data_IF_838488848507
#
_entry.id   IF_838488848507
#
_cell.length_a   1.000
_cell.length_b   1.000
_cell.length_c   1.000
_cell.angle_alpha   90.00
_cell.angle_beta   90.00
_cell.angle_gamma   90.00
#
_symmetry.space_group_name_H-M   'P 1'
#
loop_
_entity.id
_entity.type
_entity.pdbx_description
1 polymer ?
#
# COMPACT_ATOMS: atom_id res chain seq x y z
N UNK A 1 8.61 -18.25 -7.27
CA UNK A 1 7.38 -17.59 -7.18
C UNK A 1 7.35 -16.66 -5.26
N UNK A 2 9.15 -16.55 -4.99
CA UNK A 2 9.38 -16.16 -3.57
C UNK A 2 9.58 -14.51 -3.58
N UNK A 3 9.56 -13.97 -4.26
CA UNK A 3 10.52 -12.56 -4.25
C UNK A 3 9.28 -11.27 -4.44
N UNK A 4 8.03 -11.40 -5.00
CA UNK A 4 7.17 -10.45 -5.54
C UNK A 4 6.79 -9.84 -3.99
N UNK A 5 5.99 -10.59 -2.92
CA UNK A 5 5.62 -10.35 -1.78
C UNK A 5 6.70 -10.65 -0.75
N UNK A 6 6.21 -9.41 0.48
CA UNK A 6 6.71 -9.87 1.74
C UNK A 6 6.31 -11.34 2.54
N UNK A 7 7.04 -11.98 2.37
CA UNK A 7 7.45 -12.97 3.15
C UNK A 7 6.98 -13.07 4.80
N UNK A 8 6.33 -14.66 5.07
CA UNK A 8 5.21 -14.31 6.22
C UNK A 8 6.78 -13.58 7.89
N UNK A 9 7.88 -14.07 7.27
CA UNK A 9 8.92 -13.63 8.63
C UNK A 9 9.34 -12.09 8.47
N UNK A 10 8.73 -11.24 7.40
CA UNK A 10 8.91 -9.71 6.71
C UNK A 10 7.39 -9.39 7.36
N UNK A 11 6.87 -10.05 7.35
CA UNK A 11 5.08 -9.13 7.79
C UNK A 11 4.88 -9.16 9.27
N UNK A 12 4.06 -8.33 9.35
CA UNK A 12 3.41 -8.23 10.70
C UNK A 12 2.48 -8.88 11.35
N UNK A 13 3.13 -9.44 12.36
CA UNK A 13 2.46 -10.32 13.21
C UNK A 13 0.83 -10.27 13.06
N UNK A 14 0.12 -11.64 12.35
CA UNK A 14 -1.43 -11.58 12.61
C UNK A 14 -2.10 -10.90 10.97
N UNK A 15 -1.18 -10.30 10.14
CA UNK A 15 -1.59 -10.07 8.92
C UNK A 15 -0.89 -11.08 7.49
N UNK A 16 -2.35 -11.30 7.20
CA UNK A 16 -2.10 -12.14 5.56
C UNK A 16 -2.49 -11.11 4.14
N UNK A 17 -2.03 -11.19 3.22
CA UNK A 17 -2.51 -10.99 2.00
C UNK A 17 -4.09 -11.14 1.61
N UNK A 18 -4.79 -10.65 1.51
CA UNK A 18 -5.95 -10.65 1.06
C UNK A 18 -5.71 -11.64 -0.28
N UNK A 19 -7.05 -12.56 -0.40
CA UNK A 19 -6.65 -13.21 -1.77
C UNK A 19 -6.82 -12.89 -2.97
N UNK A 20 -7.74 -11.66 -3.15
CA UNK A 20 -7.83 -10.80 -4.28
C UNK A 20 -6.81 -10.05 -5.03
N UNK A 21 -5.94 -9.47 -3.96
CA UNK A 21 -4.61 -9.12 -4.07
C UNK A 21 -3.91 -9.97 -4.40
N UNK A 22 -3.61 -11.29 -3.88
CA UNK A 22 -2.85 -11.97 -4.34
C UNK A 22 -2.86 -12.55 -6.00
N UNK A 23 -4.39 -12.72 -6.16
CA UNK A 23 -4.60 -12.85 -7.66
C UNK A 23 -4.27 -11.36 -8.36
N UNK A 24 -4.37 -10.23 -7.69
CA UNK A 24 -4.00 -8.80 -8.74
C UNK A 24 -2.21 -9.55 -8.56
N UNK A 25 -1.59 -9.56 -8.59
CA UNK A 25 -0.41 -9.40 -8.42
C UNK A 25 0.68 -10.61 -9.19
N UNK A 26 -0.66 -11.95 -9.13
CA UNK A 26 -0.06 -13.61 -9.89
C UNK A 26 -0.38 -12.69 -11.55
N UNK A 27 -1.60 -12.06 -11.42
CA UNK A 27 -1.95 -11.59 -12.89
C UNK A 27 -1.10 -10.61 -13.61
N UNK A 28 0.17 -10.11 -13.24
CA UNK A 28 1.15 -8.84 -13.35
C UNK A 28 0.49 -7.81 -13.05
N UNK A 29 -0.61 -7.20 -12.83
CA UNK A 29 -1.46 -6.28 -12.86
C UNK A 29 -0.78 -5.25 -12.10
N UNK A 30 0.32 -4.58 -12.21
CA UNK A 30 0.88 -4.03 -11.68
C UNK A 30 0.78 -2.63 -11.59
N UNK A 31 0.34 -1.36 -12.41
CA UNK A 31 0.14 -0.30 -13.52
C UNK A 31 -0.69 0.05 -13.42
N UNK A 32 -1.95 1.54 -12.83
CA UNK A 32 -3.07 1.70 -13.25
C UNK A 32 -2.60 3.64 -12.66
N UNK A 33 -1.97 4.13 -13.70
CA UNK A 33 -1.64 4.92 -14.00
C UNK A 33 -2.82 6.07 -12.84
N UNK A 34 -2.21 6.91 -11.49
CA UNK A 34 -1.11 7.09 -11.28
C UNK A 34 -0.37 6.34 -10.56
N UNK A 35 -1.21 4.80 -9.80
CA UNK A 35 -0.89 3.61 -9.08
C UNK A 35 -0.17 2.80 -9.58
N UNK A 36 0.82 2.50 -8.87
CA UNK A 36 1.75 1.28 -9.08
C UNK A 36 2.02 0.15 -8.12
N UNK A 37 1.46 -0.77 -7.99
CA UNK A 37 1.40 -2.14 -7.49
C UNK A 37 3.00 -2.36 -6.56
N UNK A 38 2.95 -2.12 -5.43
CA UNK A 38 4.82 -2.49 -5.29
C UNK A 38 5.13 -4.20 -4.87
N UNK A 39 6.25 -4.36 -5.50
CA UNK A 39 6.70 -5.97 -5.65
C UNK A 39 8.19 -5.73 -5.12
N UNK A 40 8.84 -7.12 -4.77
CA UNK A 40 9.62 -6.92 -5.08
C UNK A 40 10.88 -6.35 -4.51
N UNK A 41 12.17 -5.52 -4.57
CA UNK A 41 12.77 -4.72 -3.79
C UNK A 41 12.46 -3.46 -3.69
N UNK A 42 11.57 -3.01 -4.47
CA UNK A 42 10.56 -1.54 -4.09
C UNK A 42 10.17 -1.77 -3.21
N UNK A 43 9.01 -2.66 -2.77
CA UNK A 43 7.82 -3.38 -1.60
C UNK A 43 9.13 -3.27 -0.66
N UNK A 44 10.14 -3.66 -0.71
CA UNK A 44 11.02 -3.89 0.83
C UNK A 44 11.42 -2.91 1.11
N UNK A 45 12.09 -2.16 0.29
CA UNK A 45 12.39 -0.14 0.69
C UNK A 45 11.26 -0.01 1.37
N UNK A 46 10.23 0.24 0.45
CA UNK A 46 9.08 1.36 0.69
C UNK A 46 9.12 0.62 2.12
N UNK A 47 8.59 -0.77 2.57
CA UNK A 47 7.92 -1.10 3.97
C UNK A 47 8.98 -1.12 5.05
N UNK A 48 10.32 -0.67 4.94
CA UNK A 48 11.40 -0.42 5.85
C UNK A 48 11.37 0.81 5.84
N UNK A 49 11.40 1.70 4.66
CA UNK A 49 11.31 3.12 4.80
C UNK A 49 10.02 4.06 5.89
N UNK A 50 8.75 3.40 5.24
CA UNK A 50 7.27 3.41 6.27
C UNK A 50 7.64 3.22 7.59
N UNK A 51 8.66 2.06 7.99
CA UNK A 51 9.00 1.36 9.13
C UNK A 51 9.95 2.46 10.18
N UNK A 52 10.52 2.51 9.79
CA UNK A 52 11.71 3.65 9.96
C UNK A 52 11.18 5.02 10.32
N UNK A 53 10.10 6.08 9.47
CA UNK A 53 9.04 7.05 9.45
C UNK A 53 7.94 6.79 10.58
N UNK A 54 7.71 6.15 10.77
CA UNK A 54 7.01 5.52 11.60
C UNK A 54 6.32 4.64 12.46
N UNK A 55 7.69 4.32 13.10
CA UNK A 55 7.15 3.44 14.11
C UNK A 55 6.32 2.78 14.87
N UNK A 56 5.46 3.78 14.87
CA UNK A 56 4.17 3.53 15.98
C UNK A 56 2.73 3.41 15.15
N UNK A 57 3.26 2.60 13.88
CA UNK A 57 2.37 2.90 12.34
C UNK A 57 2.51 1.40 12.26
N UNK A 58 1.79 0.42 12.36
CA UNK A 58 1.80 -1.28 11.36
C UNK A 58 0.98 -1.06 10.05
N UNK A 59 1.88 -0.71 9.41
CA UNK A 59 1.31 -0.41 7.75
C UNK A 59 2.66 -2.01 6.95
N UNK A 60 1.73 -2.07 5.94
CA UNK A 60 1.73 -3.15 5.19
C UNK A 60 1.50 -2.52 3.74
N UNK A 61 3.20 -1.86 2.92
CA UNK A 61 2.62 -0.74 1.47
C UNK A 61 2.03 -1.78 0.36
N UNK A 62 0.82 -1.29 0.06
CA UNK A 62 0.42 -1.70 -1.02
C UNK A 62 1.22 -0.99 -2.56
N UNK A 63 0.57 -0.12 -2.77
CA UNK A 63 1.04 0.63 -3.94
C UNK A 63 1.58 2.38 -4.00
N UNK A 64 2.13 2.64 -4.58
CA UNK A 64 2.23 4.12 -4.59
C UNK A 64 2.15 4.74 -5.77
N UNK A 65 1.56 6.18 -5.38
CA UNK A 65 1.38 7.23 -6.60
C UNK A 65 2.52 7.77 -7.77
N UNK A 66 2.97 7.92 -8.38
CA UNK A 66 4.21 8.63 -9.45
C UNK A 66 4.17 10.10 -9.14
N UNK A 67 2.82 10.82 -8.68
CA UNK A 67 2.93 12.09 -9.41
C UNK A 67 3.02 13.30 -7.93
N UNK A 68 2.85 12.04 -6.76
CA UNK A 68 3.31 12.52 -5.51
C UNK A 68 3.60 11.21 -4.84
N UNK A 69 3.65 11.58 -3.32
CA UNK A 69 5.14 10.83 -2.24
C UNK A 69 3.55 9.82 -1.28
N UNK A 70 2.26 9.58 -1.82
CA UNK A 70 1.21 8.80 -1.53
C UNK A 70 1.75 7.20 -1.60
N UNK A 71 1.13 6.58 -0.70
CA UNK A 71 1.07 5.28 -0.12
C UNK A 71 0.24 4.57 0.01
N UNK A 72 -0.73 3.89 -0.62
CA UNK A 72 -1.46 3.10 0.27
C UNK A 72 -1.02 2.14 0.35
N UNK A 73 -1.52 1.75 1.88
CA UNK A 73 -1.16 1.16 3.02
C UNK A 73 -2.10 0.13 3.48
N UNK A 74 -2.05 -1.32 3.82
CA UNK A 74 -2.59 -2.02 4.79
C UNK A 74 -2.43 -1.15 5.90
N UNK A 75 -3.43 -0.38 6.91
CA UNK A 75 -3.18 -0.09 8.46
C UNK A 75 -4.06 -1.31 9.37
N UNK A 76 -2.64 -2.14 10.11
CA UNK A 76 -3.33 -2.85 10.87
C UNK A 76 -3.83 -2.21 12.11
N UNK A 77 -3.43 -1.09 12.34
CA UNK A 77 -3.78 -0.23 13.71
C UNK A 77 -5.63 0.25 13.23
N UNK A 78 -5.61 0.58 12.25
CA UNK A 78 -7.01 0.91 11.87
C UNK A 78 -7.91 -0.41 11.01
N UNK A 79 -7.30 -1.76 10.38
CA UNK A 79 -8.34 -2.30 9.94
C UNK A 79 -8.18 -2.23 9.04
N UNK A 80 -7.71 -1.25 8.25
CA UNK A 80 -8.36 -0.96 7.10
C UNK A 80 -7.30 -0.11 6.34
N UNK A 81 -7.40 0.27 4.80
CA UNK A 81 -6.24 0.42 3.92
C UNK A 81 -6.46 2.18 3.94
N UNK A 82 -4.85 2.61 4.36
CA UNK A 82 -5.11 4.12 4.56
C UNK A 82 -3.76 4.57 3.31
N UNK A 83 -4.18 5.40 2.71
CA UNK A 83 -2.98 6.69 2.28
C UNK A 83 -2.34 7.10 3.20
N UNK A 84 -0.92 7.43 3.10
CA UNK A 84 -0.15 7.09 3.85
C UNK A 84 1.07 8.60 2.93
N UNK A 85 1.13 9.97 3.01
CA UNK A 85 2.20 10.77 2.41
C UNK A 85 3.55 10.29 3.07
N UNK A 86 4.27 9.51 2.35
CA UNK A 86 5.24 8.94 3.22
C UNK A 86 6.92 9.82 3.22
N UNK A 87 6.45 11.06 3.73
CA UNK A 87 7.45 11.99 4.16
C UNK A 87 6.84 13.43 4.90
N UNK A 88 5.86 13.11 4.98
CA UNK A 88 5.34 13.86 6.35
C UNK A 88 6.14 13.54 7.51
N UNK A 89 6.08 14.37 8.53
CA UNK A 89 5.81 14.69 9.91
C UNK A 89 5.19 13.20 10.36
N UNK A 90 5.73 13.23 11.64
CA UNK A 90 4.99 11.71 12.04
C UNK A 90 3.81 12.39 12.50
N UNK A 91 2.67 11.82 12.55
CA UNK A 91 1.03 12.05 13.02
C UNK A 91 0.50 13.24 11.95
N UNK A 92 0.73 13.47 10.72
CA UNK A 92 0.39 14.40 9.71
C UNK A 92 0.52 13.31 8.38
N UNK A 93 0.87 12.30 8.28
CA UNK A 93 0.63 11.24 7.02
C UNK A 93 -0.26 10.80 6.29
N UNK A 94 -1.47 10.76 7.20
CA UNK A 94 -2.23 10.11 7.17
C UNK A 94 -3.41 11.08 5.84
N UNK A 95 -3.92 10.51 4.52
CA UNK A 95 -4.62 11.22 3.97
C UNK A 95 -6.42 11.11 4.02
N UNK A 96 -6.79 11.72 3.85
CA UNK A 96 -8.31 11.26 4.37
C UNK A 96 -8.84 11.13 5.72
N UNK A 97 -9.89 10.92 5.88
CA UNK A 97 -10.82 10.92 7.26
C UNK A 97 -11.14 9.37 7.28
N UNK A 98 -11.31 8.71 5.94
CA UNK A 98 -11.30 7.34 6.32
C UNK A 98 -11.18 5.86 5.90
N UNK A 99 -10.03 6.05 5.45
CA UNK A 99 -9.62 4.87 4.35
C UNK A 99 -10.40 3.91 3.51
N UNK A 100 -9.95 3.35 3.38
CA UNK A 100 -10.69 2.12 2.37
C UNK A 100 -11.12 0.91 3.53
N UNK A 101 -12.33 0.37 3.57
CA UNK A 101 -12.25 -1.09 4.29
C UNK A 101 -11.61 -2.35 3.89
N UNK A 102 -11.54 -2.20 2.32
CA UNK A 102 -10.85 -3.74 2.22
C UNK A 102 -9.99 -3.39 0.52
N UNK A 103 -9.44 -4.40 -0.05
CA UNK A 103 -8.30 -4.06 -1.18
C UNK A 103 -9.64 -3.53 -2.43
N UNK A 104 -10.74 -4.23 -2.66
CA UNK A 104 -11.53 -3.86 -3.88
C UNK A 104 -12.04 -2.43 -3.40
N UNK A 105 -12.74 -2.10 -2.68
CA UNK A 105 -12.48 -0.63 -2.36
C UNK A 105 -11.81 0.73 -2.44
N UNK A 106 -10.55 0.33 -2.16
CA UNK A 106 -9.13 0.91 -2.39
C UNK A 106 -9.22 0.69 -4.12
N UNK A 107 -9.14 -0.90 -5.30
CA UNK A 107 -8.96 -0.49 -6.38
C UNK A 107 -10.00 0.23 -6.92
N UNK A 108 -11.26 0.04 -6.80
CA UNK A 108 -12.11 1.55 -7.52
C UNK A 108 -11.66 2.57 -7.62
N UNK A 109 -11.48 3.61 -6.24
CA UNK A 109 -10.74 4.31 -6.27
C UNK A 109 -9.59 4.90 -7.03
N UNK A 110 -8.37 3.61 -7.40
CA UNK A 110 -7.46 3.88 -7.94
C UNK A 110 -7.84 3.59 -9.37
N UNK A 111 -8.53 2.97 -10.35
CA UNK A 111 -9.48 2.98 -11.15
C UNK A 111 -9.90 4.09 -11.81
N UNK A 112 -10.79 5.20 -10.59
CA UNK A 112 -11.62 6.39 -10.94
C UNK A 112 -10.39 7.20 -10.94
N UNK A 113 -8.94 7.41 -10.40
CA UNK A 113 -7.86 8.34 -10.41
C UNK A 113 -7.13 7.73 -11.16
N UNK A 114 -7.22 6.71 -12.07
CA UNK A 114 -6.70 6.64 -13.73
C UNK A 114 -7.70 7.06 -14.92
N UNK A 115 -9.08 6.83 -14.44
CA UNK A 115 -9.58 7.78 -15.47
C UNK A 115 -9.48 8.96 -15.57
N UNK A 116 -9.07 9.35 -14.35
CA UNK A 116 -9.07 11.21 -14.35
C UNK A 116 -7.84 11.56 -14.56
N UNK A 117 -7.09 11.01 -14.08
CA UNK A 117 -5.45 11.15 -14.57
C UNK A 117 -5.60 11.70 -15.71
N UNK A 118 -4.49 13.10 -16.29
CA UNK A 118 -4.33 13.86 -17.60
C UNK A 118 -2.81 13.97 -17.52
#
# INVERSE_FOLDING_TARGET
MSETLLTVSELPAGFEYPSDFIRFVTMEIIYLEPWFVLTDERLRERHQGLKNRYPNRRLVPLARREDNDDVACWDLSTGKISIVHDFADPGWESRGDRGFPDFAAWLHSAIDDMLEFR
#
